data_IF_542650998525
#
_entry.id   IF_542650998525
#
_cell.length_a   1.000
_cell.length_b   1.000
_cell.length_c   1.000
_cell.angle_alpha   90.00
_cell.angle_beta   90.00
_cell.angle_gamma   90.00
#
_symmetry.space_group_name_H-M   'P 1'
#
loop_
_entity.id
_entity.type
_entity.pdbx_description
1 polymer ?
#
# COMPACT_ATOMS: atom_id res chain seq x y z
N UNK A 1 -6.69 -6.15 22.03
CA UNK A 1 -7.48 -5.30 22.78
C UNK A 1 -7.46 -4.50 22.41
N UNK A 2 -8.66 -4.17 21.94
CA UNK A 2 -8.81 -2.45 20.99
C UNK A 2 -8.99 -1.25 22.27
N UNK A 3 -8.19 -0.62 22.18
CA UNK A 3 -7.62 0.98 22.52
C UNK A 3 -8.17 2.22 21.94
N UNK A 4 -8.90 3.06 22.51
CA UNK A 4 -9.46 4.40 21.56
C UNK A 4 -8.04 4.61 20.86
N UNK A 5 -8.01 5.15 19.73
CA UNK A 5 -7.27 5.31 18.80
C UNK A 5 -6.86 6.88 19.29
N UNK A 6 -5.50 7.08 19.55
CA UNK A 6 -5.60 8.86 20.08
C UNK A 6 -5.31 9.52 18.75
N UNK A 7 -6.34 10.26 18.60
CA UNK A 7 -5.82 11.58 17.41
C UNK A 7 -4.50 12.66 17.69
N UNK A 8 -3.51 12.04 17.38
CA UNK A 8 -1.85 12.92 17.51
C UNK A 8 -2.10 14.40 16.82
N UNK A 9 -2.93 15.23 16.86
CA UNK A 9 -3.31 16.52 16.20
C UNK A 9 -1.83 17.32 16.11
N UNK A 10 -0.70 17.41 16.55
CA UNK A 10 0.65 17.53 16.52
C UNK A 10 1.99 17.14 15.64
N UNK A 11 1.52 15.94 14.93
CA UNK A 11 2.35 15.09 14.38
C UNK A 11 2.17 15.69 13.35
N UNK A 12 3.24 15.89 11.95
CA UNK A 12 3.07 15.90 10.63
C UNK A 12 2.43 14.69 10.07
N UNK A 13 1.64 14.50 9.88
CA UNK A 13 0.86 13.77 8.40
C UNK A 13 1.93 13.45 7.25
N UNK A 14 2.49 11.99 7.42
CA UNK A 14 2.99 11.66 6.09
C UNK A 14 2.74 10.60 5.04
N UNK A 15 1.38 11.05 4.75
CA UNK A 15 0.64 10.25 4.50
C UNK A 15 1.06 10.04 2.51
N UNK A 16 2.06 10.59 2.35
CA UNK A 16 2.60 10.45 1.26
C UNK A 16 4.01 10.10 1.03
N UNK A 17 4.86 8.92 0.73
CA UNK A 17 6.12 9.17 0.21
C UNK A 17 6.66 10.25 -0.61
N UNK A 18 8.05 10.75 -0.34
CA UNK A 18 8.16 11.18 -1.14
C UNK A 18 9.47 10.91 -2.41
N UNK A 19 10.02 9.39 -1.29
CA UNK A 19 10.65 8.12 -2.44
C UNK A 19 10.52 7.42 -3.33
N UNK A 20 10.94 7.00 -4.55
CA UNK A 20 10.50 6.20 -5.19
C UNK A 20 10.15 4.91 -4.76
N UNK A 21 8.85 4.41 -5.44
CA UNK A 21 8.92 2.99 -4.80
C UNK A 21 9.71 2.16 -5.24
N UNK A 22 9.99 1.17 -4.54
CA UNK A 22 10.76 -0.23 -4.10
C UNK A 22 10.45 -1.39 -4.54
N UNK A 23 10.64 -2.49 -5.27
CA UNK A 23 10.08 -3.60 -5.28
C UNK A 23 10.83 -4.57 -4.41
N UNK A 24 10.13 -4.98 -3.11
CA UNK A 24 10.44 -5.23 -2.13
C UNK A 24 10.76 -6.70 -1.99
N UNK A 25 10.72 -7.93 -3.19
CA UNK A 25 11.08 -9.11 -3.45
C UNK A 25 12.26 -8.90 -4.65
N UNK A 26 12.67 -7.69 -4.94
CA UNK A 26 13.99 -7.57 -6.10
C UNK A 26 15.20 -8.50 -5.75
N UNK A 27 15.19 -9.31 -4.92
CA UNK A 27 16.65 -9.53 -4.13
C UNK A 27 16.33 -11.18 -4.19
N UNK A 28 15.08 -11.41 -4.39
CA UNK A 28 14.75 -13.02 -3.99
C UNK A 28 14.49 -13.49 -5.27
N UNK A 29 14.85 -15.00 -5.21
CA UNK A 29 15.06 -15.64 -6.67
C UNK A 29 13.29 -15.70 -6.91
N UNK A 30 13.26 -15.63 -8.47
CA UNK A 30 11.72 -16.20 -9.36
C UNK A 30 11.24 -17.16 -9.00
N UNK A 31 9.96 -16.97 -8.17
CA UNK A 31 9.60 -18.24 -7.42
C UNK A 31 9.30 -19.03 -6.12
N UNK A 32 10.36 -17.95 -5.27
CA UNK A 32 10.42 -18.13 -4.18
C UNK A 32 9.21 -17.15 -3.04
N UNK A 33 8.45 -18.09 -2.36
CA UNK A 33 7.46 -17.08 -1.34
C UNK A 33 8.24 -16.40 -0.51
N UNK A 34 7.03 -14.91 -0.09
CA UNK A 34 8.10 -13.95 0.24
C UNK A 34 7.12 -13.41 1.51
N UNK A 35 7.41 -13.44 2.95
CA UNK A 35 6.78 -12.98 4.00
C UNK A 35 7.75 -12.14 4.40
N UNK A 36 6.80 -10.85 4.40
CA UNK A 36 8.03 -9.44 4.60
C UNK A 36 7.01 -8.17 5.51
N UNK A 37 8.00 -8.68 6.63
CA UNK A 37 7.28 -7.39 7.37
C UNK A 37 7.83 -5.87 7.12
N UNK A 38 7.04 -5.36 7.12
CA UNK A 38 7.39 -3.93 6.66
C UNK A 38 7.34 -2.45 7.73
N UNK A 39 7.93 -2.36 8.13
CA UNK A 39 8.16 -1.27 9.43
C UNK A 39 8.31 0.30 8.87
N UNK A 40 6.91 0.84 9.51
CA UNK A 40 7.19 2.15 9.11
C UNK A 40 6.64 2.09 7.47
N UNK A 41 5.82 1.20 7.23
CA UNK A 41 5.00 0.91 5.89
C UNK A 41 4.96 2.45 4.99
N UNK A 42 4.70 3.16 5.55
CA UNK A 42 3.99 4.61 4.70
C UNK A 42 2.76 4.32 4.31
N UNK A 43 2.96 5.03 2.33
CA UNK A 43 2.07 4.99 1.84
C UNK A 43 1.74 3.40 1.01
N UNK A 44 0.75 3.19 -0.11
CA UNK A 44 0.78 1.72 -0.34
C UNK A 44 1.71 1.84 -1.43
N UNK A 45 2.71 2.59 -2.10
CA UNK A 45 3.51 2.30 -3.28
C UNK A 45 4.41 1.61 -3.38
N UNK A 46 5.46 0.69 -2.04
CA UNK A 46 6.19 -0.30 -1.91
C UNK A 46 5.36 -1.68 -2.77
N UNK A 47 4.12 -1.88 -2.40
CA UNK A 47 3.09 -3.20 -2.19
C UNK A 47 2.97 -2.93 -3.51
N UNK A 48 2.25 -2.07 -4.29
CA UNK A 48 1.55 -2.09 -5.36
C UNK A 48 2.50 -1.89 -6.63
N UNK A 49 3.97 -1.27 -6.44
CA UNK A 49 4.61 -1.74 -7.23
C UNK A 49 5.63 -3.06 -7.35
N UNK A 50 5.69 -3.39 -6.37
CA UNK A 50 5.79 -5.00 -5.94
C UNK A 50 4.92 -5.63 -6.72
N UNK A 51 3.44 -5.74 -6.21
CA UNK A 51 2.96 -6.40 -7.04
C UNK A 51 2.49 -6.77 -8.50
N UNK A 52 3.18 -5.74 -8.54
CA UNK A 52 2.75 -5.36 -10.35
C UNK A 52 3.69 -5.99 -11.04
N UNK A 53 5.08 -5.37 -10.67
CA UNK A 53 6.55 -6.25 -10.86
C UNK A 53 6.69 -7.39 -10.92
N UNK A 54 5.91 -8.48 -10.27
CA UNK A 54 5.45 -9.66 -9.72
C UNK A 54 4.55 -10.25 -10.65
N UNK A 55 3.69 -9.69 -11.39
CA UNK A 55 3.07 -9.98 -11.87
C UNK A 55 2.81 -9.60 -13.40
N UNK A 56 4.49 -9.38 -13.61
CA UNK A 56 4.36 -9.68 -15.06
C UNK A 56 4.72 -11.13 -15.74
N UNK A 57 3.86 -11.22 -17.12
CA UNK A 57 3.92 -12.52 -17.26
C UNK A 57 5.40 -13.28 -18.26
N UNK A 58 6.43 -12.76 -17.52
CA UNK A 58 7.69 -13.20 -18.04
C UNK A 58 7.80 -13.70 -16.75
N UNK A 59 7.38 -13.43 -15.64
CA UNK A 59 7.63 -13.87 -14.15
C UNK A 59 6.23 -15.02 -13.62
N UNK A 60 5.57 -14.25 -13.53
CA UNK A 60 4.44 -14.78 -13.04
C UNK A 60 3.69 -16.09 -13.52
N UNK A 61 4.00 -16.55 -14.56
CA UNK A 61 3.64 -17.53 -15.44
C UNK A 61 4.72 -18.88 -15.11
N UNK A 62 5.81 -18.42 -14.45
CA UNK A 62 6.58 -19.30 -14.30
C UNK A 62 6.71 -20.07 -12.75
N UNK A 63 6.27 -18.47 -12.10
CA UNK A 63 7.15 -18.72 -10.52
C UNK A 63 5.93 -18.79 -9.23
N UNK A 64 4.19 -18.33 -9.91
CA UNK A 64 3.32 -18.38 -9.24
C UNK A 64 3.89 -18.15 -7.17
N UNK A 65 4.41 -17.24 -7.20
CA UNK A 65 5.15 -16.62 -5.57
C UNK A 65 3.66 -16.52 -4.89
N UNK A 66 3.81 -16.37 -3.92
CA UNK A 66 2.78 -16.20 -2.50
C UNK A 66 3.82 -14.47 -2.15
N UNK A 67 2.88 -13.64 -2.07
CA UNK A 67 3.61 -12.15 -1.13
C UNK A 67 2.46 -12.41 0.04
N UNK A 68 3.20 -12.31 1.46
CA UNK A 68 2.50 -12.48 2.38
C UNK A 68 3.22 -10.89 3.36
N UNK A 69 2.57 -10.14 3.18
CA UNK A 69 2.96 -8.43 3.63
C UNK A 69 2.16 -7.79 4.59
N UNK A 70 3.00 -8.15 6.07
CA UNK A 70 2.56 -7.33 7.07
C UNK A 70 3.61 -6.09 7.23
N UNK A 71 1.93 -5.11 7.14
CA UNK A 71 2.39 -3.84 7.24
C UNK A 71 2.09 -3.38 8.66
N UNK A 72 3.18 -2.43 9.38
CA UNK A 72 3.64 -1.67 10.24
C UNK A 72 3.62 -0.24 10.20
N UNK A 73 2.95 0.44 11.02
CA UNK A 73 3.27 2.08 11.07
C UNK A 73 3.22 2.04 12.81
N UNK A 74 3.46 3.55 12.50
CA UNK A 74 3.09 4.11 14.45
C UNK A 74 1.49 5.16 14.28
N UNK A 75 1.51 5.48 12.78
CA UNK A 75 0.52 6.01 12.21
C UNK A 75 -0.74 5.36 12.23
N UNK A 76 -1.87 5.08 13.08
CA UNK A 76 -3.11 4.32 12.68
C UNK A 76 -3.88 4.45 11.57
N UNK A 77 -3.69 6.26 11.16
CA UNK A 77 -4.17 6.86 9.99
C UNK A 77 -3.56 6.29 8.60
N UNK A 78 -2.30 6.11 9.20
CA UNK A 78 -1.68 5.68 7.94
C UNK A 78 -2.03 4.20 7.33
N UNK A 79 -2.31 3.28 7.95
CA UNK A 79 -2.71 1.89 8.38
C UNK A 79 -4.30 1.79 7.67
N UNK A 80 -4.81 2.55 8.53
CA UNK A 80 -6.76 2.87 7.61
C UNK A 80 -6.26 3.66 6.26
N UNK A 81 -5.94 4.03 6.14
CA UNK A 81 -6.01 4.76 4.92
C UNK A 81 -5.35 3.77 3.41
N UNK A 82 -4.08 3.01 3.95
CA UNK A 82 -3.64 1.86 3.12
C UNK A 82 -4.70 0.72 3.10
N UNK A 83 -5.16 0.29 4.12
CA UNK A 83 -6.51 -0.95 4.33
C UNK A 83 -8.01 -0.49 3.33
N UNK A 84 -8.01 0.68 3.33
CA UNK A 84 -9.20 1.67 2.26
C UNK A 84 -8.84 1.48 1.02
N UNK A 85 -7.72 1.73 0.56
CA UNK A 85 -7.27 1.49 -0.59
C UNK A 85 -7.45 0.27 -0.89
N UNK A 86 -6.64 -0.76 -0.11
CA UNK A 86 -6.71 -2.03 -0.79
C UNK A 86 -8.22 -2.85 -1.00
N UNK A 87 -8.71 -2.28 -0.41
CA UNK A 87 -10.09 -2.86 0.55
C UNK A 87 -11.36 -2.27 -1.22
N UNK A 88 -10.92 -1.01 -1.34
CA UNK A 88 -11.55 -0.43 -2.97
C UNK A 88 -11.26 -1.04 -4.31
N UNK A 89 -9.60 -1.27 -4.29
CA UNK A 89 -8.86 -1.89 -5.37
C UNK A 89 -9.30 -3.38 -5.50
N UNK A 90 -9.98 -4.10 -4.68
CA UNK A 90 -10.28 -5.57 -4.82
C UNK A 90 -11.57 -6.03 -5.24
N UNK A 91 -12.42 -4.59 -4.28
CA UNK A 91 -13.86 -4.32 -5.00
C UNK A 91 -13.74 -3.98 -6.71
N UNK A 92 -13.02 -3.24 -6.80
CA UNK A 92 -13.47 -2.35 -8.49
C UNK A 92 -12.87 -3.49 -9.23
N UNK A 93 -12.72 -4.95 -9.64
CA UNK A 93 -12.03 -5.96 -10.14
C UNK A 93 -12.21 -5.44 -12.31
N UNK A 94 -13.33 -4.66 -12.19
CA UNK A 94 -13.23 -4.09 -13.70
C UNK A 94 -12.71 -2.99 -13.69
N UNK A 95 -11.69 -2.28 -12.71
CA UNK A 95 -11.14 -1.01 -12.69
C UNK A 95 -11.93 0.36 -13.18
N UNK A 96 -13.78 0.36 -13.06
CA UNK A 96 -14.21 1.56 -13.49
C UNK A 96 -14.73 2.45 -12.67
N UNK A 97 -13.99 2.62 -11.10
CA UNK A 97 -13.80 3.16 -9.89
C UNK A 97 -12.39 3.51 -9.94
N UNK A 98 -11.47 3.45 -10.37
CA UNK A 98 -9.91 3.43 -10.61
C UNK A 98 -9.55 4.67 -10.15
N UNK A 99 -10.16 5.80 -10.53
CA UNK A 99 -10.23 7.60 -10.54
C UNK A 99 -10.34 8.07 -9.70
N UNK A 100 -11.85 7.22 -8.81
CA UNK A 100 -12.41 7.61 -7.54
C UNK A 100 -11.54 7.22 -6.16
N UNK A 101 -11.12 5.86 -6.56
CA UNK A 101 -10.62 5.29 -5.99
C UNK A 101 -9.33 6.12 -5.01
N UNK A 102 -8.44 6.94 -5.75
CA UNK A 102 -7.38 7.23 -6.02
C UNK A 102 -7.82 8.64 -5.56
N UNK A 103 -9.04 9.20 -5.93
CA UNK A 103 -9.48 10.99 -5.16
C UNK A 103 -9.92 10.68 -3.49
N UNK A 104 -10.47 9.57 -3.32
CA UNK A 104 -10.63 9.29 -2.21
C UNK A 104 -9.12 8.92 -1.16
N UNK A 105 -8.04 8.28 -1.64
CA UNK A 105 -7.28 7.91 -1.10
C UNK A 105 -6.50 9.44 -0.80
N UNK A 106 -6.39 9.91 -2.37
CA UNK A 106 -5.55 11.67 -1.93
C UNK A 106 -6.13 12.83 -1.63
N UNK A 107 -7.38 12.57 -1.29
CA UNK A 107 -8.48 13.11 -0.59
C UNK A 107 -7.76 14.49 -0.21
N UNK A 108 -6.96 14.19 0.83
CA UNK A 108 -6.54 15.25 2.44
C UNK A 108 -5.27 15.73 1.46
N UNK A 109 -4.70 15.25 0.50
CA UNK A 109 -3.48 16.21 -0.24
C UNK A 109 -4.55 17.40 -1.31
N UNK A 110 -5.50 17.49 -1.52
CA UNK A 110 -6.48 17.97 -2.08
C UNK A 110 -6.38 19.44 -1.33
N UNK A 111 -6.38 20.58 -2.08
CA UNK A 111 -6.19 21.50 -1.64
C UNK A 111 -7.60 22.03 -1.27
N UNK A 112 -7.83 22.46 0.41
CA UNK A 112 -8.79 22.89 0.83
C UNK A 112 -9.47 24.24 -0.08
N UNK A 113 -10.39 24.35 -0.91
CA UNK A 113 -10.72 25.52 -1.07
C UNK A 113 -11.23 26.31 0.28
N UNK A 114 -10.53 27.47 0.74
CA UNK A 114 -11.27 28.34 1.67
C UNK A 114 -12.77 29.41 0.65
#
# INVERSE_FOLDING_TARGET
>A
MASPTRIERTQFFYAAGNTPAVNLVQHLPPGDDASIPLLGCGDVRNVLFTAYADASPNISKKTGRQLDITCCDQDAEVIARNILLYTLLLDDQAGLQTYRTWEIYYHHLSPRKH
#
